data_IF_944780443179
#
_entry.id   IF_944780443179
#
_cell.length_a   1.000
_cell.length_b   1.000
_cell.length_c   1.000
_cell.angle_alpha   90.00
_cell.angle_beta   90.00
_cell.angle_gamma   90.00
#
_symmetry.space_group_name_H-M   'P 1'
#
loop_
_entity.id
_entity.type
_entity.pdbx_description
1 polymer ?
#
# COMPACT_ATOMS: atom_id res chain seq x y z
N UNK A 1 -2.28 -23.74 -9.33
CA UNK A 1 -3.44 -24.74 -9.99
C UNK A 1 -2.54 -25.18 -11.11
N UNK A 2 -1.70 -24.29 -11.65
CA UNK A 2 -1.32 -25.24 -13.49
C UNK A 2 -0.42 -26.25 -12.70
N UNK A 3 0.17 -26.53 -11.55
CA UNK A 3 0.55 -27.58 -11.13
C UNK A 3 -0.07 -28.94 -10.74
N UNK A 4 -1.36 -28.53 -10.14
CA UNK A 4 -2.11 -29.53 -9.70
C UNK A 4 -2.97 -29.92 -10.79
N UNK A 5 -3.16 -29.11 -11.85
CA UNK A 5 -3.45 -29.41 -13.18
C UNK A 5 -2.96 -30.27 -13.87
N UNK A 6 -1.53 -29.86 -14.18
CA UNK A 6 -0.63 -31.19 -14.44
C UNK A 6 -0.28 -32.48 -13.84
N UNK A 7 -0.47 -32.87 -12.56
CA UNK A 7 -0.48 -33.90 -11.83
C UNK A 7 -1.85 -34.70 -12.27
N UNK A 8 -2.72 -34.21 -12.25
CA UNK A 8 -4.35 -34.60 -12.91
C UNK A 8 -4.62 -35.04 -14.32
N UNK A 9 -3.47 -34.02 -15.00
CA UNK A 9 -3.76 -34.59 -16.76
C UNK A 9 -2.54 -35.92 -16.98
N UNK A 10 -1.64 -35.54 -15.97
CA UNK A 10 -0.43 -37.03 -16.31
C UNK A 10 -1.07 -38.26 -15.34
N UNK A 11 -1.70 -38.31 -14.63
CA UNK A 11 -2.61 -39.34 -14.23
C UNK A 11 -3.30 -39.64 -14.81
N UNK A 12 -4.62 -39.34 -16.17
CA UNK A 12 -5.41 -39.14 -17.10
C UNK A 12 -4.74 -40.02 -17.98
N UNK A 13 -3.44 -40.05 -18.50
CA UNK A 13 -2.93 -40.79 -19.83
C UNK A 13 -1.98 -41.78 -18.90
N UNK A 14 -2.20 -42.10 -17.60
CA UNK A 14 -1.53 -43.10 -17.03
C UNK A 14 -1.99 -44.47 -16.73
N UNK A 15 -1.80 -45.20 -15.87
CA UNK A 15 -2.18 -46.87 -15.58
C UNK A 15 -3.62 -46.52 -15.29
N UNK A 16 -4.27 -47.27 -16.37
CA UNK A 16 -5.58 -47.09 -15.97
C UNK A 16 -6.42 -48.04 -15.01
N UNK A 17 -5.52 -49.18 -14.35
CA UNK A 17 -5.53 -50.23 -13.09
C UNK A 17 -6.28 -49.33 -12.13
N UNK A 18 -7.54 -50.27 -11.29
CA UNK A 18 -8.32 -49.22 -10.16
C UNK A 18 -7.13 -48.78 -9.22
N UNK A 19 -5.71 -49.08 -8.71
CA UNK A 19 -4.89 -49.10 -7.96
C UNK A 19 -4.37 -47.86 -8.54
N UNK A 20 -4.06 -47.53 -9.76
CA UNK A 20 -3.49 -46.34 -10.26
C UNK A 20 -4.45 -44.70 -9.98
N UNK A 21 -5.52 -45.23 -10.50
CA UNK A 21 -6.35 -44.25 -10.30
C UNK A 21 -7.26 -44.15 -8.73
N UNK A 22 -6.66 -45.10 -7.76
CA UNK A 22 -6.88 -44.98 -6.35
C UNK A 22 -5.75 -43.93 -5.81
N UNK A 23 -4.75 -44.73 -6.38
CA UNK A 23 -3.65 -43.95 -5.49
C UNK A 23 -3.21 -42.43 -6.27
N UNK A 24 -3.81 -41.80 -7.94
CA UNK A 24 -3.48 -40.57 -7.74
C UNK A 24 -4.84 -39.75 -7.53
N UNK A 25 -5.65 -40.23 -6.95
CA UNK A 25 -7.04 -40.02 -6.50
C UNK A 25 -6.46 -39.10 -5.08
N UNK A 26 -5.64 -40.51 -4.53
CA UNK A 26 -5.14 -39.92 -3.11
C UNK A 26 -3.92 -38.81 -3.17
N UNK A 27 -3.01 -38.98 -3.96
CA UNK A 27 -1.88 -37.89 -3.68
C UNK A 27 -2.72 -36.73 -4.33
N UNK A 28 -3.77 -36.60 -5.04
CA UNK A 28 -4.28 -35.32 -5.24
C UNK A 28 -5.17 -34.58 -4.24
N UNK A 29 -5.98 -35.43 -3.42
CA UNK A 29 -6.21 -34.82 -2.12
C UNK A 29 -5.06 -34.14 -1.30
N UNK A 30 -3.62 -35.21 -0.84
CA UNK A 30 -2.75 -34.92 -0.04
C UNK A 30 -2.57 -33.18 -0.80
N UNK A 31 -2.11 -33.27 -2.15
CA UNK A 31 -1.37 -31.67 -2.71
C UNK A 31 -2.24 -30.52 -2.43
N UNK A 32 -3.56 -30.58 -2.14
CA UNK A 32 -4.84 -29.52 -2.16
C UNK A 32 -4.85 -29.57 -0.56
N UNK A 33 -4.44 -31.07 0.36
CA UNK A 33 -4.39 -30.24 1.38
C UNK A 33 -2.98 -29.91 2.20
N UNK A 34 -1.69 -30.19 1.53
CA UNK A 34 -0.57 -29.77 2.03
C UNK A 34 -1.24 -28.03 1.09
N UNK A 35 -1.23 -27.85 0.25
CA UNK A 35 -1.20 -26.69 -0.33
C UNK A 35 -2.37 -25.31 0.23
N UNK A 36 -3.36 -25.86 1.02
CA UNK A 36 -4.17 -25.28 2.03
C UNK A 36 -3.35 -25.37 3.21
N UNK A 37 -2.99 -26.09 3.94
CA UNK A 37 -2.29 -25.89 4.88
C UNK A 37 -0.99 -24.95 5.22
N UNK A 38 -0.27 -24.90 3.75
CA UNK A 38 0.76 -23.69 3.41
C UNK A 38 0.42 -22.30 3.23
N UNK A 39 -0.86 -22.42 2.73
CA UNK A 39 -1.70 -21.13 2.46
C UNK A 39 -2.24 -20.13 3.53
N UNK A 40 -2.93 -21.07 4.78
CA UNK A 40 -3.15 -20.72 6.07
C UNK A 40 -1.66 -20.71 7.02
N UNK A 41 -0.56 -21.13 6.82
CA UNK A 41 0.57 -20.95 7.26
C UNK A 41 1.05 -20.05 7.14
N UNK A 42 1.18 -19.34 5.66
CA UNK A 42 1.59 -17.70 5.14
C UNK A 42 0.46 -17.01 5.51
N UNK A 43 -0.54 -17.35 5.56
CA UNK A 43 -1.68 -15.87 6.04
C UNK A 43 -1.32 -15.79 7.38
N UNK A 44 -0.73 -16.60 8.34
CA UNK A 44 -0.40 -16.65 9.99
C UNK A 44 0.75 -15.71 10.17
N UNK A 45 1.56 -15.12 8.93
CA UNK A 45 2.47 -14.37 9.14
C UNK A 45 3.76 -14.87 9.85
N UNK A 46 4.38 -16.32 9.69
CA UNK A 46 5.38 -16.78 10.04
C UNK A 46 6.56 -16.19 9.92
N UNK A 47 8.10 -16.44 10.98
CA UNK A 47 8.53 -15.24 10.77
C UNK A 47 9.38 -14.78 10.06
N UNK A 48 9.55 -15.75 8.95
CA UNK A 48 10.32 -16.00 7.28
C UNK A 48 9.45 -15.49 6.27
N UNK A 49 7.76 -14.98 6.31
CA UNK A 49 6.90 -13.96 5.77
C UNK A 49 7.69 -13.04 5.47
N UNK A 50 7.25 -12.04 4.18
CA UNK A 50 7.66 -11.11 3.55
C UNK A 50 7.16 -10.02 4.45
N UNK A 51 6.31 -10.05 5.13
CA UNK A 51 5.35 -8.99 5.97
C UNK A 51 6.72 -8.73 6.88
N UNK A 52 7.26 -9.94 7.59
CA UNK A 52 7.63 -9.76 8.79
C UNK A 52 9.27 -9.50 8.17
N UNK A 53 9.81 -9.56 6.96
CA UNK A 53 11.02 -9.29 6.82
C UNK A 53 10.88 -7.57 5.91
N UNK A 54 9.79 -7.24 6.30
CA UNK A 54 9.81 -5.69 5.53
C UNK A 54 9.81 -5.26 4.53
N UNK A 55 9.06 -5.90 3.59
CA UNK A 55 9.11 -6.03 2.42
C UNK A 55 7.83 -6.04 1.59
N UNK A 56 7.08 -4.89 2.38
CA UNK A 56 5.86 -4.76 2.02
C UNK A 56 4.85 -4.34 1.28
N UNK A 57 4.66 -3.33 0.94
CA UNK A 57 3.20 -3.68 -0.64
C UNK A 57 3.10 -4.69 -1.80
N UNK A 58 4.64 -4.48 -2.27
CA UNK A 58 4.78 -5.52 -3.53
C UNK A 58 4.26 -7.02 -3.32
N UNK A 59 4.66 -7.54 -1.61
CA UNK A 59 4.06 -8.51 -1.64
C UNK A 59 2.53 -8.89 -1.58
N UNK A 60 1.41 -8.06 -1.37
CA UNK A 60 0.53 -7.66 -1.27
C UNK A 60 -0.35 -8.88 -2.16
N UNK A 61 -0.31 -8.81 -3.52
CA UNK A 61 -0.73 -9.60 -4.45
C UNK A 61 -0.37 -11.22 -4.33
N UNK A 62 0.88 -11.55 -3.34
CA UNK A 62 0.69 -12.91 -2.97
C UNK A 62 -0.28 -13.22 -1.96
N UNK A 63 -0.45 -12.54 -0.88
CA UNK A 63 -1.20 -12.51 -0.08
C UNK A 63 -2.83 -12.36 -0.41
N UNK A 64 -3.14 -11.91 -1.63
CA UNK A 64 -4.06 -11.78 -2.20
C UNK A 64 -4.67 -13.66 -2.83
N UNK A 65 -3.48 -13.73 -3.84
CA UNK A 65 -3.29 -15.13 -4.75
C UNK A 65 -3.63 -16.15 -3.42
N UNK A 66 -3.07 -16.40 -2.15
CA UNK A 66 -3.16 -17.21 -0.88
C UNK A 66 -4.73 -17.58 -0.60
N UNK A 67 -4.90 -16.03 -0.53
CA UNK A 67 -6.66 -16.26 -0.27
C UNK A 67 -7.58 -16.52 -0.94
N UNK A 68 -6.82 -16.76 -2.11
CA UNK A 68 -7.94 -17.24 -3.13
C UNK A 68 -7.50 -18.60 -3.55
N UNK A 69 -6.58 -18.78 -3.43
CA UNK A 69 -6.20 -20.34 -3.22
C UNK A 69 -6.62 -21.63 -2.12
N UNK A 70 -6.66 -21.01 -0.58
CA UNK A 70 -7.34 -20.62 0.37
C UNK A 70 -8.95 -21.23 0.00
N UNK A 71 -9.83 -20.66 -0.49
CA UNK A 71 -11.35 -20.50 -0.90
C UNK A 71 -11.57 -21.76 -2.25
N UNK A 72 -9.95 -21.65 -3.39
CA UNK A 72 -10.15 -22.70 -4.03
C UNK A 72 -10.15 -24.05 -3.27
N UNK A 73 -8.89 -24.17 -2.49
CA UNK A 73 -8.87 -25.64 -1.68
C UNK A 73 -9.65 -25.97 -1.03
N UNK A 74 -10.44 -24.98 -0.13
CA UNK A 74 -11.26 -25.18 0.58
C UNK A 74 -12.94 -25.53 -0.27
N UNK A 75 -13.42 -25.32 -1.17
CA UNK A 75 -14.17 -25.12 -2.45
C UNK A 75 -14.38 -26.46 -2.85
N UNK A 76 -12.88 -26.92 -3.32
CA UNK A 76 -12.55 -28.60 -3.99
C UNK A 76 -12.81 -29.92 -2.44
N UNK A 77 -12.57 -29.28 -1.32
CA UNK A 77 -12.88 -30.22 0.23
C UNK A 77 -14.49 -30.67 0.21
N UNK A 78 -15.03 -29.24 0.06
CA UNK A 78 -16.39 -29.35 0.39
C UNK A 78 -17.47 -29.98 -0.72
N UNK A 79 -17.00 -30.06 -2.04
CA UNK A 79 -17.38 -30.18 -3.18
C UNK A 79 -17.38 -31.84 -2.87
N UNK A 80 -16.26 -32.42 -2.92
CA UNK A 80 -15.82 -33.42 -3.28
C UNK A 80 -16.08 -34.40 -1.99
N UNK A 81 -16.23 -33.98 -0.54
CA UNK A 81 -16.33 -34.59 0.79
C UNK A 81 -17.78 -34.34 1.58
N UNK A 82 -18.50 -33.73 1.11
CA UNK A 82 -19.81 -33.06 1.13
C UNK A 82 -21.00 -33.46 0.47
N UNK A 83 -20.87 -34.95 0.38
CA UNK A 83 -21.85 -35.83 -0.57
C UNK A 83 -23.07 -35.20 -1.61
N UNK A 84 -22.83 -35.36 -2.78
CA UNK A 84 -24.08 -34.65 -4.04
C UNK A 84 -25.36 -34.73 -3.47
N UNK A 85 -25.98 -33.94 -3.05
CA UNK A 85 -27.66 -33.66 -2.73
C UNK A 85 -28.24 -34.19 -3.68
N UNK A 86 -28.90 -35.21 -3.69
CA UNK A 86 -29.76 -36.34 -4.63
C UNK A 86 -29.70 -37.55 -4.93
N UNK A 87 -28.24 -38.13 -4.54
CA UNK A 87 -28.10 -39.69 -5.08
C UNK A 87 -27.66 -40.17 -3.26
N UNK A 88 -28.87 -40.67 -2.89
CA UNK A 88 -28.06 -41.92 -1.83
C UNK A 88 -26.99 -43.09 -2.19
N UNK A 89 -26.11 -42.63 -2.19
CA UNK A 89 -24.98 -43.64 -2.27
C UNK A 89 -24.65 -43.81 -1.14
N UNK A 90 -25.05 -45.40 -0.48
CA UNK A 90 -24.65 -46.54 0.45
C UNK A 90 -22.96 -46.47 0.53
N UNK A 91 -22.45 -45.35 1.18
CA UNK A 91 -21.11 -45.59 1.80
C UNK A 91 -20.95 -45.94 2.77
N UNK A 92 -19.99 -47.46 2.78
CA UNK A 92 -19.17 -47.73 3.79
C UNK A 92 -19.81 -46.55 5.22
N UNK A 93 -19.51 -47.01 6.49
CA UNK A 93 -19.97 -46.23 7.82
C UNK A 93 -18.86 -45.16 7.84
N UNK A 94 -17.75 -46.24 7.55
CA UNK A 94 -16.13 -45.49 7.58
C UNK A 94 -16.45 -44.42 6.88
N UNK A 95 -16.58 -44.73 5.53
CA UNK A 95 -16.40 -43.39 4.42
C UNK A 95 -16.89 -42.11 4.92
N UNK A 96 -18.29 -42.37 4.90
CA UNK A 96 -18.99 -41.79 5.50
C UNK A 96 -18.80 -40.49 6.59
N UNK A 97 -17.96 -41.41 7.88
CA UNK A 97 -17.99 -40.59 9.00
C UNK A 97 -16.40 -39.60 8.47
N UNK A 98 -15.37 -40.49 7.61
CA UNK A 98 -14.41 -39.68 6.86
C UNK A 98 -14.70 -37.64 6.25
N UNK A 99 -15.74 -38.78 5.62
CA UNK A 99 -16.21 -37.74 4.62
C UNK A 99 -16.88 -36.50 5.62
N UNK A 100 -17.69 -36.48 6.51
CA UNK A 100 -18.30 -35.53 7.57
C UNK A 100 -17.20 -35.10 8.33
N UNK A 101 -16.42 -35.57 8.95
CA UNK A 101 -15.48 -35.44 9.28
C UNK A 101 -14.21 -34.22 8.61
N UNK A 102 -13.99 -34.39 7.28
CA UNK A 102 -13.33 -33.73 6.70
C UNK A 102 -13.95 -32.37 6.08
N UNK A 103 -15.42 -32.62 5.89
CA UNK A 103 -15.50 -31.31 5.79
C UNK A 103 -16.50 -30.28 7.00
N UNK A 104 -16.27 -30.83 8.60
CA UNK A 104 -16.44 -30.23 9.46
C UNK A 104 -15.14 -29.66 9.30
N UNK A 105 -13.90 -30.13 9.22
CA UNK A 105 -12.70 -29.47 9.50
C UNK A 105 -12.66 -28.38 8.39
N UNK A 106 -13.27 -28.55 7.08
CA UNK A 106 -12.68 -27.11 6.44
C UNK A 106 -13.88 -25.91 6.50
N UNK A 107 -15.09 -26.25 7.27
CA UNK A 107 -16.15 -25.76 7.71
C UNK A 107 -15.80 -25.16 9.26
N UNK A 108 -15.15 -25.23 10.01
CA UNK A 108 -14.38 -25.07 11.26
C UNK A 108 -13.12 -24.07 10.91
N UNK A 109 -12.26 -24.55 9.90
CA UNK A 109 -11.06 -23.44 9.49
C UNK A 109 -11.71 -22.45 8.58
N UNK A 110 -12.45 -22.37 8.03
CA UNK A 110 -13.25 -21.14 7.26
C UNK A 110 -13.67 -20.32 8.14
N UNK A 111 -14.47 -20.63 9.24
CA UNK A 111 -14.97 -19.71 10.29
C UNK A 111 -13.50 -19.53 11.20
N UNK A 112 -12.89 -20.20 12.27
CA UNK A 112 -11.71 -20.04 12.60
C UNK A 112 -10.39 -19.29 12.14
N UNK A 113 -10.32 -19.24 10.73
CA UNK A 113 -8.92 -18.38 10.48
C UNK A 113 -8.94 -16.94 10.38
N UNK A 114 -10.19 -16.76 9.62
CA UNK A 114 -10.38 -15.31 9.59
C UNK A 114 -10.75 -14.63 10.75
N UNK A 115 -11.62 -15.44 12.10
CA UNK A 115 -11.68 -14.84 13.59
C UNK A 115 -10.12 -14.61 13.65
N UNK A 116 -9.35 -15.56 14.07
CA UNK A 116 -7.96 -15.72 14.50
C UNK A 116 -7.31 -14.48 13.71
N UNK A 117 -7.41 -14.44 12.51
CA UNK A 117 -6.42 -13.30 11.75
C UNK A 117 -7.12 -11.78 11.73
N UNK A 118 -8.08 -11.36 12.30
CA UNK A 118 -8.89 -10.30 12.53
C UNK A 118 -8.37 -9.79 14.30
N UNK A 119 -8.49 -11.03 14.94
CA UNK A 119 -7.75 -10.96 16.45
C UNK A 119 -6.23 -10.63 16.63
N UNK A 120 -5.66 -11.25 15.87
CA UNK A 120 -4.10 -10.98 15.37
C UNK A 120 -3.89 -9.60 15.49
N UNK A 121 -4.50 -9.12 13.59
CA UNK A 121 -4.11 -7.54 13.29
C UNK A 121 -5.30 -6.93 14.20
N UNK A 122 -6.04 -7.49 14.95
CA UNK A 122 -6.50 -5.80 15.58
C UNK A 122 -5.75 -4.91 15.92
N UNK A 123 -4.85 -4.85 16.87
CA UNK A 123 -3.93 -3.92 17.30
C UNK A 123 -3.05 -3.07 16.10
N UNK A 124 -2.85 -3.43 15.22
CA UNK A 124 -2.50 -2.65 13.90
C UNK A 124 -3.54 -2.44 13.28
N UNK A 125 -4.61 -2.85 13.16
CA UNK A 125 -5.93 -2.17 12.53
C UNK A 125 -6.36 -0.83 13.33
N UNK A 126 -6.30 -1.05 14.86
CA UNK A 126 -6.50 0.10 15.18
C UNK A 126 -5.45 0.92 15.60
N UNK A 127 -4.38 0.81 15.61
CA UNK A 127 -3.37 1.97 15.21
C UNK A 127 -3.61 2.44 13.67
N UNK A 128 -3.66 1.86 12.48
CA UNK A 128 -3.57 2.17 11.62
C UNK A 128 -4.94 3.24 11.08
N UNK A 129 -5.90 3.18 11.69
CA UNK A 129 -7.33 3.69 11.34
C UNK A 129 -7.79 4.57 12.82
N UNK A 130 -6.83 4.61 13.39
CA UNK A 130 -6.60 5.65 14.76
C UNK A 130 -6.71 6.96 14.40
N UNK A 131 -6.93 8.07 15.13
CA UNK A 131 -6.89 9.65 14.82
C UNK A 131 -5.82 10.01 14.67
N UNK A 132 -4.46 9.14 14.81
CA UNK A 132 -2.83 10.23 14.74
C UNK A 132 -2.68 11.15 13.64
N UNK A 133 -2.71 9.93 12.28
CA UNK A 133 -2.69 10.69 11.37
C UNK A 133 -3.60 12.00 11.04
N UNK A 134 -4.64 11.80 11.47
CA UNK A 134 -5.34 12.85 11.16
C UNK A 134 -5.27 14.04 12.24
N UNK A 135 -5.07 13.99 14.06
CA UNK A 135 -4.48 14.64 14.99
C UNK A 135 -3.07 15.71 14.28
N UNK A 136 -2.11 14.50 13.38
CA UNK A 136 -0.93 15.34 12.78
C UNK A 136 -1.73 15.88 11.79
N UNK A 137 -1.81 15.70 10.88
CA UNK A 137 -2.54 16.58 10.07
C UNK A 137 -3.30 18.30 10.36
N UNK A 138 -4.15 18.38 11.54
CA UNK A 138 -5.05 19.10 11.98
C UNK A 138 -3.72 20.19 12.77
N UNK A 139 -2.08 19.62 13.40
CA UNK A 139 -1.08 20.35 14.04
C UNK A 139 -0.43 20.95 12.82
N UNK A 140 0.02 20.18 12.01
CA UNK A 140 0.53 20.50 10.67
C UNK A 140 -0.83 21.76 10.23
N UNK A 141 -2.02 21.69 9.89
CA UNK A 141 -2.50 22.99 9.13
C UNK A 141 -2.95 23.79 9.98
N UNK A 142 -2.72 23.56 11.54
CA UNK A 142 -2.30 24.88 12.55
C UNK A 142 -1.84 25.80 12.73
N UNK A 143 -0.06 25.35 12.25
CA UNK A 143 0.74 26.15 11.80
C UNK A 143 0.94 26.74 10.83
N UNK A 144 0.30 26.55 9.81
CA UNK A 144 0.28 27.41 8.52
C UNK A 144 -0.99 28.91 8.51
N UNK A 145 -0.38 29.59 8.53
CA UNK A 145 -1.44 30.87 7.69
C UNK A 145 -2.62 30.51 6.85
N UNK A 146 -4.01 31.46 8.34
CA UNK A 146 -4.94 31.13 7.11
C UNK A 146 -5.02 31.81 5.87
N UNK A 147 -4.23 32.42 5.38
CA UNK A 147 -4.18 33.03 3.89
C UNK A 147 -3.32 32.04 2.71
N UNK A 148 -4.06 32.41 1.91
CA UNK A 148 -2.91 31.34 0.41
C UNK A 148 -1.72 31.52 0.44
N UNK A 149 -0.88 30.12 0.89
CA UNK A 149 0.41 30.09 1.17
C UNK A 149 0.99 28.70 -0.05
N UNK A 150 2.18 28.85 -0.06
CA UNK A 150 3.10 27.69 -0.88
C UNK A 150 3.29 26.89 -0.27
N UNK A 151 3.00 25.99 0.15
CA UNK A 151 3.93 24.89 0.44
C UNK A 151 4.74 23.66 0.02
N UNK A 152 5.97 23.21 0.80
CA UNK A 152 7.12 22.62 -0.33
C UNK A 152 7.17 21.21 0.89
N UNK A 153 7.41 19.99 0.22
CA UNK A 153 7.59 19.35 1.02
C UNK A 153 9.05 18.42 0.39
N UNK A 154 9.97 17.68 0.49
CA UNK A 154 10.61 16.66 0.41
C UNK A 154 10.05 15.20 0.80
N UNK A 155 9.27 15.23 1.63
CA UNK A 155 8.26 14.07 2.15
C UNK A 155 6.83 14.12 1.27
N UNK A 156 7.00 13.38 0.01
CA UNK A 156 5.32 13.21 -0.49
C UNK A 156 4.72 12.53 0.63
N UNK A 157 4.84 12.23 1.30
CA UNK A 157 3.89 11.52 2.34
C UNK A 157 2.86 12.21 3.21
N UNK A 158 3.91 13.42 3.83
CA UNK A 158 3.54 14.39 4.61
C UNK A 158 2.62 15.54 3.92
N UNK A 159 2.95 15.38 2.52
CA UNK A 159 2.10 16.79 1.32
C UNK A 159 1.02 16.02 1.00
N UNK A 160 0.68 14.87 0.69
CA UNK A 160 -0.35 14.29 0.70
C UNK A 160 -1.29 14.05 2.18
N UNK A 161 -0.93 14.05 3.20
CA UNK A 161 -1.21 13.99 4.11
C UNK A 161 -2.43 15.35 4.46
N UNK A 162 -1.23 16.10 4.46
CA UNK A 162 -1.68 17.88 4.58
C UNK A 162 -2.46 18.00 3.33
N UNK A 163 -2.22 18.05 2.20
CA UNK A 163 -3.15 18.32 1.07
C UNK A 163 -4.76 17.15 1.24
N UNK A 164 -4.56 15.92 2.13
CA UNK A 164 -5.90 15.07 1.77
C UNK A 164 -7.14 16.18 3.19
N UNK A 165 -6.29 15.98 4.36
CA UNK A 165 -6.62 17.11 5.21
C UNK A 165 -7.24 18.49 5.15
N UNK A 166 -6.91 18.75 4.38
CA UNK A 166 -7.25 20.51 3.66
C UNK A 166 -8.16 20.31 2.43
N UNK A 167 -8.54 19.35 1.64
CA UNK A 167 -9.49 19.11 1.42
C UNK A 167 -10.54 18.73 1.43
N UNK A 168 -10.58 17.74 2.75
CA UNK A 168 -11.37 17.35 3.78
C UNK A 168 -12.35 18.43 4.72
N UNK A 169 -11.24 19.88 4.88
CA UNK A 169 -12.07 21.00 5.61
C UNK A 169 -12.27 21.90 4.66
N UNK A 170 -11.92 21.55 3.25
CA UNK A 170 -12.81 23.04 2.33
C UNK A 170 -11.33 23.99 2.57
N UNK A 171 -10.59 23.70 2.83
CA UNK A 171 -9.07 24.96 2.55
C UNK A 171 -8.65 23.98 1.60
N UNK A 172 -8.48 22.84 0.74
CA UNK A 172 -7.67 22.39 -0.77
C UNK A 172 -7.27 23.54 -1.21
N UNK A 173 -8.17 24.35 -1.77
CA UNK A 173 -7.76 25.23 -2.84
C UNK A 173 -6.97 26.71 -2.26
N UNK A 174 -7.16 26.53 -0.85
CA UNK A 174 -6.11 28.00 -0.50
C UNK A 174 -4.49 27.51 -0.32
N UNK A 175 -3.97 26.55 -0.17
CA UNK A 175 -2.37 26.08 -0.92
C UNK A 175 -2.10 25.67 -1.99
N UNK A 176 -0.72 26.22 -2.24
CA UNK A 176 -0.49 25.63 -3.34
C UNK A 176 0.89 24.53 -2.96
N UNK A 177 0.47 23.11 -3.24
CA UNK A 177 1.32 21.74 -2.48
C UNK A 177 1.98 21.29 -3.76
N UNK A 178 3.46 21.52 -3.36
CA UNK A 178 4.67 21.86 -4.13
C UNK A 178 5.34 20.27 -3.40
N UNK A 179 5.68 19.04 -4.49
CA UNK A 179 6.51 18.35 -3.84
C UNK A 179 8.15 18.69 -4.33
N UNK A 180 9.02 19.23 -3.49
CA UNK A 180 10.24 19.66 -3.79
C UNK A 180 11.45 18.41 -4.35
N UNK A 181 11.38 17.40 -4.37
CA UNK A 181 12.13 16.41 -5.63
C UNK A 181 11.25 16.01 -6.47
N UNK A 182 10.40 16.60 -6.78
CA UNK A 182 9.67 16.50 -7.93
C UNK A 182 9.68 17.63 -8.94
N UNK A 183 10.61 18.97 -8.40
CA UNK A 183 10.55 20.10 -8.90
C UNK A 183 11.89 19.88 -9.71
N UNK A 184 12.61 19.03 -9.81
CA UNK A 184 13.59 18.66 -10.75
C UNK A 184 13.23 18.42 -12.04
N UNK A 185 11.86 17.95 -12.28
CA UNK A 185 11.70 17.19 -13.23
C UNK A 185 10.53 18.33 -14.58
N UNK A 186 10.86 18.31 -15.54
CA UNK A 186 10.74 19.14 -16.48
C UNK A 186 8.70 18.85 -16.76
N UNK A 187 8.78 17.78 -16.65
CA UNK A 187 7.02 16.85 -16.40
C UNK A 187 5.95 17.41 -15.36
N UNK A 188 6.65 17.60 -14.32
CA UNK A 188 6.06 18.43 -13.16
C UNK A 188 5.71 19.24 -13.29
N UNK A 189 6.53 20.76 -13.77
CA UNK A 189 6.08 21.82 -14.09
C UNK A 189 5.39 22.51 -15.03
N UNK A 190 5.16 21.15 -16.42
CA UNK A 190 4.53 21.27 -17.07
C UNK A 190 2.64 20.69 -16.38
N UNK A 191 3.01 19.58 -15.19
CA UNK A 191 1.50 19.99 -14.71
C UNK A 191 1.35 20.97 -14.25
N UNK A 192 2.31 21.58 -13.17
CA UNK A 192 1.84 22.48 -12.44
C UNK A 192 0.98 23.64 -13.26
N UNK A 193 1.74 23.86 -14.47
CA UNK A 193 1.40 25.08 -15.34
C UNK A 193 -0.08 24.74 -16.02
N UNK A 194 -0.29 23.19 -16.18
CA UNK A 194 -1.79 22.82 -16.49
C UNK A 194 -2.98 23.25 -15.03
N UNK A 195 -2.43 22.50 -13.92
CA UNK A 195 -3.54 22.73 -12.86
C UNK A 195 -3.51 23.86 -12.16
N UNK A 196 -2.38 24.82 -12.28
CA UNK A 196 -2.71 26.25 -11.51
C UNK A 196 -1.85 27.40 -12.64
N UNK A 197 -2.45 27.52 -13.69
CA UNK A 197 -2.06 28.22 -14.56
C UNK A 197 -1.94 29.80 -13.90
N UNK A 198 -2.64 30.49 -13.19
CA UNK A 198 -2.36 31.42 -12.36
C UNK A 198 -1.31 31.95 -12.21
N UNK A 199 -1.17 30.74 -10.89
CA UNK A 199 0.28 30.71 -10.35
C UNK A 199 1.69 30.26 -10.28
N UNK A 200 1.30 29.86 -11.88
CA UNK A 200 2.53 29.05 -12.09
C UNK A 200 3.01 29.15 -13.51
N UNK A 201 3.84 30.47 -13.86
CA UNK A 201 3.71 30.93 -15.00
C UNK A 201 5.17 30.64 -15.49
N UNK A 202 5.88 30.11 -15.06
CA UNK A 202 7.13 29.55 -14.98
C UNK A 202 7.23 28.38 -16.62
N UNK A 203 8.03 28.52 -17.55
CA UNK A 203 8.27 27.93 -18.70
C UNK A 203 9.12 26.62 -17.91
N UNK A 204 9.13 25.23 -18.28
CA UNK A 204 9.74 24.52 -17.57
C UNK A 204 11.07 24.88 -17.45
N UNK A 205 12.06 24.70 -16.58
CA UNK A 205 13.68 25.26 -16.69
C UNK A 205 14.26 24.31 -17.73
N UNK A 206 15.18 25.12 -18.33
CA UNK A 206 16.37 23.99 -19.25
C UNK A 206 16.59 22.47 -18.48
N UNK A 207 16.66 21.60 -19.08
CA UNK A 207 16.79 20.76 -18.45
C UNK A 207 18.36 19.85 -18.93
N UNK A 208 18.97 19.66 -17.95
CA UNK A 208 20.69 19.35 -18.24
C UNK A 208 20.09 17.75 -17.96
N UNK A 209 20.08 17.26 -19.06
CA UNK A 209 20.51 15.77 -18.64
C UNK A 209 19.09 15.11 -18.25
N UNK A 210 17.77 15.68 -18.70
CA UNK A 210 16.68 15.37 -18.13
C UNK A 210 16.19 15.84 -16.54
N UNK A 211 17.26 16.89 -16.05
CA UNK A 211 16.76 16.84 -14.57
C UNK A 211 16.86 18.74 -15.00
N UNK A 212 16.12 19.48 -14.34
CA UNK A 212 16.30 20.91 -13.99
C UNK A 212 17.78 21.04 -13.43
N UNK A 213 18.36 22.45 -13.71
CA UNK A 213 19.32 22.55 -13.33
C UNK A 213 19.09 23.08 -11.66
N UNK A 214 20.33 22.46 -10.44
CA UNK A 214 19.58 23.00 -9.11
C UNK A 214 19.61 24.91 -9.28
N UNK A 215 20.48 25.12 -9.61
CA UNK A 215 20.51 26.84 -9.68
C UNK A 215 19.22 27.25 -10.24
N UNK A 216 18.29 27.00 -11.31
CA UNK A 216 17.34 27.47 -11.45
C UNK A 216 16.08 26.86 -10.36
N UNK A 217 16.11 25.78 -9.86
CA UNK A 217 15.11 25.42 -9.18
C UNK A 217 15.10 26.74 -7.87
N UNK A 218 16.37 26.83 -7.16
CA UNK A 218 16.81 28.31 -5.87
C UNK A 218 16.16 29.11 -6.46
N UNK A 219 16.40 30.01 -7.78
CA UNK A 219 15.56 30.98 -8.37
C UNK A 219 14.05 30.80 -8.28
N UNK A 220 13.76 29.65 -8.63
CA UNK A 220 12.53 29.70 -9.33
C UNK A 220 11.68 29.92 -7.78
N UNK A 221 12.05 28.81 -6.82
CA UNK A 221 11.61 28.87 -5.11
C UNK A 221 11.74 30.62 -4.65
N UNK A 222 12.92 31.30 -4.91
CA UNK A 222 13.27 32.41 -4.52
C UNK A 222 12.20 33.42 -5.08
N UNK A 223 11.62 33.57 -6.39
CA UNK A 223 10.62 34.11 -6.75
C UNK A 223 9.20 33.65 -6.35
N UNK A 224 8.77 32.52 -5.75
CA UNK A 224 7.68 32.02 -5.45
C UNK A 224 7.87 32.19 -3.78
N UNK A 225 9.19 32.80 -3.32
CA UNK A 225 8.83 33.05 -2.03
C UNK A 225 8.40 34.94 -1.70
N UNK A 226 8.93 35.61 -2.76
CA UNK A 226 8.50 37.35 -3.35
C UNK A 226 7.45 37.53 -3.33
N UNK A 227 6.06 36.33 -3.63
CA UNK A 227 5.28 36.37 -4.01
C UNK A 227 4.21 35.77 -3.38
N UNK A 228 5.01 34.78 -2.55
CA UNK A 228 3.68 33.84 -1.88
C UNK A 228 4.55 33.96 -0.43
N UNK A 229 4.08 33.77 1.13
CA UNK A 229 4.20 33.09 1.99
C UNK A 229 4.49 31.73 1.44
N UNK A 230 5.91 31.64 1.89
CA UNK A 230 6.45 29.92 1.28
C UNK A 230 6.65 29.49 2.55
N UNK A 231 5.86 28.02 3.31
CA UNK A 231 6.79 27.18 3.79
C UNK A 231 7.10 25.71 3.79
N UNK A 232 8.06 25.51 4.42
CA UNK A 232 8.56 24.15 4.22
C UNK A 232 8.16 23.03 5.63
N UNK A 233 7.20 21.83 5.10
CA UNK A 233 6.87 21.11 6.16
C UNK A 233 7.88 20.53 6.86
N UNK A 234 8.74 19.68 5.95
CA UNK A 234 10.24 18.85 6.89
C UNK A 234 11.35 19.62 6.32
N UNK A 235 12.18 19.82 7.09
CA UNK A 235 13.45 20.35 6.93
C UNK A 235 14.14 18.89 6.58
N UNK A 236 14.37 18.27 5.33
CA UNK A 236 15.45 17.85 4.90
C UNK A 236 16.78 18.95 4.92
N UNK A 237 17.97 18.38 5.27
CA UNK A 237 19.00 19.17 5.29
C UNK A 237 19.42 19.82 3.17
N UNK A 238 17.84 20.29 3.11
CA UNK A 238 18.38 20.58 1.73
C UNK A 238 18.85 21.95 1.43
N UNK A 239 19.80 22.01 0.38
CA UNK A 239 20.03 23.52 0.02
C UNK A 239 19.13 24.61 -0.15
N UNK A 240 17.91 24.21 0.00
CA UNK A 240 17.37 25.56 0.05
C UNK A 240 17.08 26.20 1.63
N UNK A 241 17.60 25.68 2.55
CA UNK A 241 18.13 25.90 4.03
C UNK A 241 19.23 27.27 3.80
N UNK A 242 20.19 26.71 2.71
CA UNK A 242 21.34 27.52 2.58
C UNK A 242 20.81 29.38 1.77
N UNK A 243 19.68 29.01 1.03
CA UNK A 243 19.70 30.67 0.55
C UNK A 243 18.11 31.37 1.05
N UNK A 244 17.48 30.55 2.26
CA UNK A 244 16.37 31.04 2.60
C UNK A 244 16.58 31.43 4.36
N UNK A 245 16.20 32.26 4.66
CA UNK A 245 16.18 32.42 6.69
C UNK A 245 14.99 31.52 6.76
N UNK A 246 15.30 30.09 7.69
CA UNK A 246 13.71 29.41 7.97
C UNK A 246 13.39 30.04 9.88
N UNK A 247 12.18 30.38 9.51
CA UNK A 247 11.91 30.92 10.70
C UNK A 247 10.65 29.64 11.22
N UNK A 248 10.56 29.27 12.56
CA UNK A 248 9.98 28.05 12.89
C UNK A 248 8.46 28.19 12.85
N UNK A 249 7.87 27.67 12.64
CA UNK A 249 6.49 28.14 12.84
C UNK A 249 5.51 26.58 13.16
N UNK A 250 5.53 26.23 14.40
CA UNK A 250 4.62 24.82 14.73
C UNK A 250 6.04 23.98 14.56
N UNK A 251 5.19 22.98 13.31
CA UNK A 251 5.42 22.13 13.05
C UNK A 251 6.05 22.46 11.39
N UNK A 252 6.23 23.45 10.93
CA UNK A 252 6.41 23.90 10.44
C UNK A 252 7.63 25.36 9.81
N UNK A 253 8.44 25.39 8.57
CA UNK A 253 9.23 26.37 8.61
C UNK A 253 8.77 27.20 7.72
N UNK A 254 8.75 28.73 7.70
CA UNK A 254 8.46 29.73 6.86
C UNK A 254 9.69 30.02 6.35
N UNK A 255 10.15 30.00 4.69
CA UNK A 255 11.24 30.76 4.28
C UNK A 255 11.09 32.12 3.77
N UNK A 256 12.21 32.54 4.47
CA UNK A 256 11.85 34.04 4.36
C UNK A 256 13.21 34.31 3.26
N UNK A 257 13.17 34.99 2.12
CA UNK A 257 14.48 35.82 1.78
C UNK A 257 15.44 36.26 2.42
N UNK A 258 16.54 36.14 2.08
CA UNK A 258 17.53 36.46 3.57
C UNK A 258 17.21 38.33 2.70
N UNK A 259 17.49 39.03 3.91
CA UNK A 259 17.61 40.43 3.95
C UNK A 259 19.13 41.06 2.73
N UNK A 260 18.53 41.82 1.85
CA UNK A 260 19.65 42.29 0.92
C UNK A 260 20.59 43.16 1.79
N UNK A 261 20.30 44.13 2.77
CA UNK A 261 20.97 44.82 3.67
C UNK A 261 21.81 44.96 4.88
N UNK A 262 21.67 43.72 4.79
CA UNK A 262 22.18 42.89 6.12
C UNK A 262 23.31 42.38 6.01
N UNK A 263 24.23 43.33 6.46
CA UNK A 263 26.14 41.76 6.51
C UNK A 263 25.73 41.28 7.04
N UNK A 264 25.51 39.76 7.01
CA UNK A 264 26.15 38.85 8.68
C UNK A 264 27.62 39.01 8.60
N UNK A 265 28.48 39.23 9.80
CA UNK A 265 29.21 39.35 10.30
C UNK A 265 29.60 38.34 10.86
#
# INVERSE_FOLDING_TARGET
PVFIIGIRWASYFGDPSKLGTALATFMFHVVHGLFLIACIWVAMDPPFSPRNKGLGSPFLTFYYLGALSVGYCSGYFLLVFSGKPGRPRRLPPLVRLINNAVAGVIWLLLLVVPCVLVYRNLPQIRTTNGPMLKQYAALLAQSLPPQRAVLLSDDSRRLLLLHAYAAQTGKGEEYLFLDAASLSWPEYHRFLKKKHPQVWESNPPKAIVGKADPFHLVELVYRLAETNSLYYLHPSFGYYFEYFYPEAHGLVYKLNPFPTNVLFA
#
